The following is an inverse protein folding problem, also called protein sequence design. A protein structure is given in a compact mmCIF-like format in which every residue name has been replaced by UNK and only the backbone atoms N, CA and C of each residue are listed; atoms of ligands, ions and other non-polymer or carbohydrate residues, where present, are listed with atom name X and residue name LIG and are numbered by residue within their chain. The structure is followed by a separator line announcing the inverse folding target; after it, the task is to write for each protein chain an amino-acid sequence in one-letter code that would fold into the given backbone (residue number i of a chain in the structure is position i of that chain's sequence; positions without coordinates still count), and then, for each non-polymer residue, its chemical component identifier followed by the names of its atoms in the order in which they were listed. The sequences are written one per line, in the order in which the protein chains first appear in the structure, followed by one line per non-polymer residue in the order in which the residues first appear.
data_IF_596059315170
#
_entry.id   IF_596059315170
#
_cell.length_a   1.000
_cell.length_b   1.000
_cell.length_c   1.000
_cell.angle_alpha   90.00
_cell.angle_beta   90.00
_cell.angle_gamma   90.00
#
_symmetry.space_group_name_H-M   'P 1'
#
loop_
_entity.id
_entity.type
_entity.pdbx_description
1 polymer ?
#
# COMPACT_ATOMS: atom_id res chain seq x y z
N UNK A 1 26.69 -9.78 -2.22
CA UNK A 1 25.21 -9.03 -2.17
C UNK A 1 24.32 -8.90 -1.03
N UNK A 2 23.94 -8.01 -0.42
CA UNK A 2 22.63 -8.00 0.58
C UNK A 2 21.09 -7.92 0.27
N UNK A 3 20.90 -7.01 -1.22
CA UNK A 3 20.11 -6.93 -1.81
C UNK A 3 20.09 -6.35 -2.85
N UNK A 4 19.19 -5.89 -3.67
CA UNK A 4 19.06 -5.17 -4.86
C UNK A 4 17.82 -4.30 -5.23
N UNK A 5 17.80 -3.43 -6.39
CA UNK A 5 16.76 -2.80 -6.62
C UNK A 5 17.04 -2.94 -8.08
N UNK A 6 15.92 -3.52 -8.98
CA UNK A 6 15.94 -2.93 -10.22
C UNK A 6 14.66 -2.41 -11.42
N UNK A 7 15.02 -1.61 -11.98
CA UNK A 7 13.61 -0.95 -12.97
C UNK A 7 14.41 -0.66 -14.29
N UNK A 8 13.42 -0.37 -14.94
CA UNK A 8 13.45 -0.36 -16.05
C UNK A 8 12.61 1.26 -17.22
N UNK A 9 13.01 1.81 -18.08
CA UNK A 9 12.20 3.19 -18.62
C UNK A 9 11.31 2.74 -18.93
N UNK A 10 10.01 3.57 -18.65
CA UNK A 10 8.50 3.01 -18.88
C UNK A 10 8.57 4.51 -19.62
N UNK A 11 7.69 4.12 -20.32
CA UNK A 11 6.62 6.00 -21.30
C UNK A 11 4.91 5.24 -21.04
N UNK A 12 4.68 6.18 -20.52
CA UNK A 12 3.06 6.08 -19.78
C UNK A 12 2.71 7.69 -20.05
N UNK A 13 1.34 7.89 -20.71
CA UNK A 13 0.60 8.58 -20.98
C UNK A 13 1.60 10.17 -21.61
N UNK A 14 2.25 9.50 -22.46
CA UNK A 14 3.40 10.59 -22.83
C UNK A 14 4.37 11.02 -21.78
N UNK A 15 4.52 10.39 -20.58
CA UNK A 15 5.59 10.70 -19.42
C UNK A 15 6.63 9.84 -19.72
N UNK A 16 8.17 10.03 -19.99
CA UNK A 16 9.22 9.59 -19.77
C UNK A 16 9.35 9.11 -17.56
N UNK A 17 9.60 7.76 -17.88
CA UNK A 17 9.32 7.34 -15.84
C UNK A 17 10.28 6.36 -15.93
N UNK A 18 10.12 5.85 -14.63
CA UNK A 18 11.01 4.82 -14.17
C UNK A 18 10.26 3.87 -13.52
N UNK A 19 10.18 2.49 -14.59
CA UNK A 19 9.41 1.36 -13.82
C UNK A 19 9.94 0.44 -12.75
N UNK A 20 10.07 0.65 -11.48
CA UNK A 20 10.38 -0.47 -10.65
C UNK A 20 9.81 -2.07 -10.34
N UNK A 21 10.47 -2.35 -10.86
CA UNK A 21 9.73 -3.82 -11.51
C UNK A 21 10.50 -4.40 -10.04
N UNK A 22 11.35 -4.93 -9.28
CA UNK A 22 11.56 -6.03 -8.45
C UNK A 22 12.83 -4.83 -7.52
N UNK A 23 12.56 -5.68 -5.97
CA UNK A 23 13.12 -5.16 -4.51
C UNK A 23 13.45 -5.93 -3.74
N UNK A 24 14.38 -6.13 -4.15
CA UNK A 24 14.54 -7.54 -2.54
C UNK A 24 15.77 -7.41 -1.89
N UNK A 25 15.83 -7.98 -0.58
CA UNK A 25 16.51 -7.56 0.32
C UNK A 25 16.78 -9.17 1.23
N UNK A 26 17.76 -9.80 1.67
CA UNK A 26 18.44 -10.79 1.99
C UNK A 26 17.36 -11.07 3.63
N UNK A 27 16.34 -12.24 3.93
CA UNK A 27 15.76 -11.97 5.29
C UNK A 27 16.35 -11.68 6.25
N UNK A 28 18.02 -11.89 6.60
CA UNK A 28 18.66 -11.62 7.58
C UNK A 28 18.39 -10.19 7.93
N UNK A 29 18.40 -9.34 6.58
CA UNK A 29 18.91 -7.96 6.51
C UNK A 29 17.47 -7.16 6.49
N UNK A 30 16.13 -7.48 6.58
CA UNK A 30 15.33 -6.89 6.09
C UNK A 30 14.95 -5.75 7.46
N UNK A 31 15.47 -5.96 8.75
CA UNK A 31 15.06 -5.65 9.54
C UNK A 31 15.91 -3.98 9.72
N UNK A 32 17.49 -3.97 8.59
CA UNK A 32 17.98 -2.88 8.64
C UNK A 32 17.84 -1.83 7.16
N UNK A 33 16.56 -1.73 7.22
CA UNK A 33 16.16 -0.63 6.39
C UNK A 33 16.52 -0.46 4.99
N UNK A 34 16.88 -1.55 4.72
CA UNK A 34 17.69 -2.20 3.33
C UNK A 34 16.68 -1.01 2.04
N UNK A 35 15.65 -1.92 2.32
CA UNK A 35 14.82 -1.22 1.51
C UNK A 35 14.23 -0.13 0.94
N UNK A 36 13.95 0.90 2.27
CA UNK A 36 14.64 2.11 2.08
C UNK A 36 15.76 2.80 1.27
N UNK A 37 16.46 2.54 1.98
CA UNK A 37 18.26 3.05 1.76
C UNK A 37 18.54 3.01 -0.33
N UNK A 38 17.51 1.40 -0.48
CA UNK A 38 18.07 1.10 -1.91
C UNK A 38 16.74 2.01 -2.85
N UNK A 39 15.90 2.34 -2.63
CA UNK A 39 14.57 3.27 -3.03
C UNK A 39 15.17 4.62 -3.08
N UNK A 40 15.96 5.16 -1.85
CA UNK A 40 16.65 6.70 -2.02
C UNK A 40 17.59 6.47 -3.12
N UNK A 41 18.18 5.23 -3.15
CA UNK A 41 19.53 5.38 -4.06
C UNK A 41 19.08 5.72 -5.57
N UNK A 42 17.89 4.42 -5.95
CA UNK A 42 16.99 4.33 -7.09
C UNK A 42 16.52 5.87 -7.42
N UNK A 43 15.80 6.90 -6.70
CA UNK A 43 15.52 8.39 -6.26
C UNK A 43 16.71 9.32 -6.83
N UNK A 44 17.81 8.70 -6.12
CA UNK A 44 18.69 9.96 -7.00
C UNK A 44 19.14 9.52 -7.91
N UNK A 45 19.33 8.50 -8.78
CA UNK A 45 19.59 7.76 -9.91
C UNK A 45 18.67 8.22 -11.02
N UNK A 46 17.00 8.52 -10.45
CA UNK A 46 16.25 8.67 -11.64
C UNK A 46 16.26 10.35 -11.94
N UNK A 47 16.69 11.06 -10.75
CA UNK A 47 16.39 12.70 -10.84
C UNK A 47 18.14 12.87 -11.72
N UNK A 48 18.72 12.07 -11.21
CA UNK A 48 19.87 12.64 -11.86
C UNK A 48 19.94 12.12 -14.07
N UNK A 49 19.33 11.68 -14.00
CA UNK A 49 18.93 11.14 -15.30
C UNK A 49 17.57 12.05 -16.24
N UNK A 50 17.00 13.28 -15.34
CA UNK A 50 16.41 14.69 -15.33
C UNK A 50 14.84 13.96 -15.43
N UNK A 51 14.55 12.62 -14.82
CA UNK A 51 13.41 11.97 -14.82
C UNK A 51 12.42 12.57 -13.00
N UNK A 52 11.20 12.47 -13.86
CA UNK A 52 10.97 13.34 -11.89
C UNK A 52 9.81 12.16 -11.30
N UNK A 53 9.72 10.94 -11.69
CA UNK A 53 8.59 10.07 -11.47
C UNK A 53 9.17 8.39 -11.22
N UNK A 54 8.87 7.44 -10.42
CA UNK A 54 8.87 6.14 -11.02
C UNK A 54 7.63 5.47 -10.30
N UNK A 55 7.15 4.50 -11.04
CA UNK A 55 6.57 4.00 -11.09
C UNK A 55 6.55 2.41 -10.74
N UNK A 56 5.37 1.68 -9.96
CA UNK A 56 5.40 0.16 -9.45
C UNK A 56 4.42 -0.24 -9.41
N UNK A 57 4.42 -1.60 -9.36
CA UNK A 57 3.07 -2.40 -8.61
C UNK A 57 3.14 -3.15 -7.44
N UNK A 58 2.07 -3.34 -6.26
CA UNK A 58 2.74 -4.46 -5.35
C UNK A 58 1.19 -5.04 -4.88
N UNK A 59 1.33 -5.83 -3.98
CA UNK A 59 0.27 -6.39 -3.68
C UNK A 59 -0.56 -5.53 -2.17
N UNK A 60 -1.56 -5.18 -2.72
CA UNK A 60 -2.26 -4.25 -1.47
C UNK A 60 -2.33 -4.90 0.12
N UNK A 61 -2.27 -6.27 -0.21
CA UNK A 61 -2.71 -7.10 1.25
C UNK A 61 -1.30 -7.23 1.94
N UNK A 62 -0.12 -6.76 1.46
CA UNK A 62 1.01 -6.70 1.89
C UNK A 62 1.45 -5.29 2.44
N UNK A 63 1.18 -5.31 4.09
CA UNK A 63 1.50 -4.41 5.10
C UNK A 63 2.61 -3.79 4.83
N UNK A 64 3.63 -4.49 5.31
CA UNK A 64 4.97 -4.28 5.31
C UNK A 64 5.67 -2.62 3.71
N UNK A 65 4.74 -3.51 2.67
CA UNK A 65 4.93 -2.80 1.46
C UNK A 65 4.18 -1.54 1.59
N UNK A 66 3.08 -2.14 1.95
CA UNK A 66 2.09 -0.54 2.09
C UNK A 66 3.12 0.64 3.21
N UNK A 67 3.35 0.11 4.06
CA UNK A 67 4.11 1.30 5.15
C UNK A 67 5.17 1.36 4.28
N UNK A 68 5.91 0.82 3.72
CA UNK A 68 7.02 1.33 2.88
C UNK A 68 6.92 2.49 2.27
N UNK A 69 5.66 2.03 0.65
CA UNK A 69 5.46 2.95 -0.03
C UNK A 69 4.88 4.05 0.43
N UNK A 70 3.73 3.59 1.01
CA UNK A 70 3.09 5.14 1.34
C UNK A 70 3.19 6.01 2.79
N UNK A 71 3.84 5.71 4.06
CA UNK A 71 4.21 6.10 5.00
C UNK A 71 5.87 6.61 5.03
N UNK A 72 6.73 6.18 4.02
CA UNK A 72 8.30 6.23 4.35
C UNK A 72 8.48 6.79 3.05
N UNK A 73 8.05 6.44 2.12
CA UNK A 73 8.21 6.82 0.93
C UNK A 73 7.48 8.14 0.31
N UNK A 74 6.04 8.07 0.28
CA UNK A 74 5.17 8.72 -0.21
C UNK A 74 4.67 8.63 -1.57
N UNK A 75 4.22 7.61 -1.52
CA UNK A 75 4.02 7.54 -3.41
C UNK A 75 2.26 7.40 -2.89
N UNK A 76 1.79 7.95 -4.23
CA UNK A 76 0.29 7.61 -4.23
C UNK A 76 -0.21 6.90 -5.11
N UNK A 77 -1.78 5.99 -5.13
CA UNK A 77 -1.85 5.63 -6.22
C UNK A 77 -3.82 5.64 -6.73
N UNK A 78 -4.08 5.85 -7.81
CA UNK A 78 -4.91 5.66 -8.24
C UNK A 78 -5.52 4.67 -9.28
N UNK A 79 -5.04 3.53 -8.95
CA UNK A 79 -4.98 2.39 -9.83
C UNK A 79 -5.04 1.54 -9.15
N UNK A 80 -5.56 0.46 -9.43
CA UNK A 80 -5.98 -1.10 -8.49
C UNK A 80 -6.31 -1.72 -9.88
N UNK A 81 -5.25 -2.84 -10.01
CA UNK A 81 -5.23 -3.73 -11.23
C UNK A 81 -5.58 -4.84 -10.52
N UNK A 82 -7.26 -5.94 -11.24
CA UNK A 82 -7.35 -6.86 -11.02
C UNK A 82 -6.35 -8.13 -11.40
N UNK A 83 -5.86 -9.24 -10.62
CA UNK A 83 -5.19 -10.39 -11.07
C UNK A 83 -4.22 -9.73 -12.39
N UNK A 84 -3.41 -8.82 -12.21
CA UNK A 84 -2.41 -8.12 -12.91
C UNK A 84 -1.68 -9.38 -13.26
N UNK A 85 -1.46 -10.60 -13.03
CA UNK A 85 -0.68 -11.53 -13.70
C UNK A 85 -1.07 -12.66 -14.37
N UNK A 86 -2.26 -12.22 -14.11
CA UNK A 86 -3.39 -13.44 -14.85
C UNK A 86 -3.52 -14.70 -13.73
N UNK A 87 -4.34 -15.69 -14.17
CA UNK A 87 -5.00 -16.87 -13.31
C UNK A 87 -3.69 -18.23 -13.66
N UNK A 88 -2.99 -17.82 -14.90
CA UNK A 88 -1.94 -18.79 -15.65
C UNK A 88 -0.53 -18.96 -14.77
N UNK A 89 -0.69 -17.43 -14.17
CA UNK A 89 1.05 -17.57 -13.20
C UNK A 89 1.17 -18.42 -12.45
N UNK A 90 1.87 -19.48 -12.95
CA UNK A 90 2.31 -20.99 -12.47
C UNK A 90 3.36 -20.68 -11.13
N UNK A 91 3.24 -20.21 -10.55
CA UNK A 91 3.65 -19.40 -9.27
C UNK A 91 2.81 -20.33 -7.99
N UNK A 92 3.56 -21.19 -7.01
CA UNK A 92 2.95 -21.85 -6.19
C UNK A 92 2.35 -20.54 -4.73
N UNK A 93 2.68 -19.55 -4.93
CA UNK A 93 2.67 -18.55 -4.48
C UNK A 93 1.35 -17.97 -4.82
N UNK A 94 0.99 -18.26 -5.59
CA UNK A 94 -0.37 -17.37 -5.76
C UNK A 94 -1.54 -18.17 -6.71
N UNK A 95 -1.77 -19.28 -6.65
CA UNK A 95 -2.44 -20.43 -7.18
C UNK A 95 -4.24 -20.05 -6.39
N UNK A 96 -4.68 -19.31 -6.56
CA UNK A 96 -6.75 -19.37 -6.05
C UNK A 96 -6.66 -18.15 -5.30
N UNK A 97 -5.39 -17.19 -5.18
CA UNK A 97 -5.48 -16.04 -4.07
C UNK A 97 -5.66 -14.85 -4.94
N UNK A 98 -5.56 -14.92 -6.21
CA UNK A 98 -5.09 -13.68 -7.17
C UNK A 98 -3.99 -12.94 -7.13
N UNK A 99 -3.63 -12.14 -7.84
CA UNK A 99 -2.35 -11.25 -8.07
C UNK A 99 -2.97 -9.65 -8.54
N UNK A 100 -3.85 -9.21 -7.24
CA UNK A 100 -4.11 -7.93 -7.34
C UNK A 100 -3.27 -6.50 -6.78
N UNK A 101 -2.98 -5.94 -7.75
CA UNK A 101 -1.90 -4.84 -7.64
C UNK A 101 -2.32 -3.53 -7.61
N UNK A 102 -1.98 -2.52 -6.57
CA UNK A 102 -2.17 -1.49 -6.05
C UNK A 102 -0.94 -0.88 -7.82
N UNK A 103 -0.98 0.05 -8.41
CA UNK A 103 0.10 1.03 -9.29
C UNK A 103 0.14 1.77 -8.66
N UNK A 104 1.43 2.01 -8.12
CA UNK A 104 1.52 3.54 -7.52
C UNK A 104 2.84 3.97 -8.25
N UNK A 105 2.71 5.69 -7.50
CA UNK A 105 3.11 6.69 -8.55
C UNK A 105 4.26 7.32 -7.29
N UNK A 106 5.83 7.24 -7.68
CA UNK A 106 6.41 7.99 -6.76
C UNK A 106 6.91 9.26 -7.94
N UNK A 107 6.36 10.19 -6.95
CA UNK A 107 6.43 11.62 -7.77
C UNK A 107 7.71 12.31 -6.89
N UNK A 108 8.80 12.22 -7.65
CA UNK A 108 10.33 12.21 -6.60
C UNK A 108 10.10 13.83 -6.34
N UNK A 109 9.93 14.31 -6.65
CA UNK A 109 9.97 16.43 -6.80
C UNK A 109 8.89 16.57 -5.79
N UNK A 110 7.71 16.20 -5.93
CA UNK A 110 6.81 16.74 -4.85
C UNK A 110 7.02 16.97 -2.99
N UNK A 111 6.71 17.96 -2.53
CA UNK A 111 6.87 18.05 -1.39
C UNK A 111 6.05 17.08 -0.07
N UNK A 112 5.53 15.97 -0.67
CA UNK A 112 5.43 15.04 -0.03
C UNK A 112 6.46 14.22 0.35
N UNK A 113 7.13 13.87 -1.39
CA UNK A 113 8.10 12.80 -1.06
C UNK A 113 9.24 13.77 -0.51
N UNK A 114 9.81 14.55 -0.85
CA UNK A 114 10.98 15.54 -0.23
C UNK A 114 10.49 15.26 1.66
N UNK A 115 9.22 15.66 1.86
CA UNK A 115 8.96 15.40 3.51
C UNK A 115 9.01 14.60 4.28
N UNK A 116 8.39 13.11 3.18
CA UNK A 116 8.48 11.88 3.42
C UNK A 116 10.42 11.11 3.57
N UNK A 117 10.90 11.48 2.88
CA UNK A 117 12.59 11.21 3.01
C UNK A 117 13.43 11.69 3.60
N UNK A 118 12.92 13.07 4.11
CA UNK A 118 14.16 13.86 4.86
C UNK A 118 13.25 13.43 6.41
N UNK A 119 12.57 13.23 6.60
CA UNK A 119 12.35 12.08 7.58
C UNK A 119 12.65 10.83 8.19
N UNK A 120 13.25 10.04 7.43
CA UNK A 120 14.37 9.35 7.44
C UNK A 120 13.50 7.95 7.96
N UNK A 121 14.79 6.83 7.52
CA UNK A 121 13.74 5.66 7.61
C UNK A 121 13.16 4.95 8.75
N UNK A 122 13.84 5.58 9.92
CA UNK A 122 13.28 5.48 11.63
C UNK A 122 11.66 5.79 11.67
N UNK A 123 11.49 6.77 10.78
CA UNK A 123 9.57 7.40 10.77
C UNK A 123 8.92 6.18 11.08
N UNK A 124 8.17 5.91 11.99
CA UNK A 124 6.86 5.64 11.81
C UNK A 124 5.78 6.69 11.90
N UNK A 125 4.96 6.57 10.78
CA UNK A 125 3.37 6.92 10.49
C UNK A 125 3.09 6.24 11.88
N UNK A 126 2.80 6.74 12.90
CA UNK A 126 1.44 6.57 13.76
C UNK A 126 1.45 7.72 13.67
N UNK A 127 -0.50 8.08 13.80
CA UNK A 127 -1.05 8.73 14.74
C UNK A 127 -1.23 8.69 15.68
N UNK A 128 -0.14 8.74 16.46
CA UNK A 128 0.00 9.20 17.90
C UNK A 128 -0.97 10.48 17.62
N UNK A 129 -1.84 10.60 18.33
CA UNK A 129 -2.84 11.49 18.47
C UNK A 129 -4.52 11.46 17.88
N UNK A 130 -5.03 11.18 18.54
CA UNK A 130 -6.13 10.70 20.43
C UNK A 130 -6.04 9.58 20.73
N UNK A 131 -5.90 9.58 22.06
CA UNK A 131 -6.40 8.29 22.69
C UNK A 131 -8.36 8.49 22.29
N UNK A 132 -8.77 7.25 22.12
CA UNK A 132 -9.87 6.86 22.19
C UNK A 132 -11.41 7.37 22.12
N UNK A 133 -11.43 8.26 21.68
CA UNK A 133 -12.80 8.72 21.39
C UNK A 133 -13.64 8.39 19.37
N UNK A 134 -12.55 8.55 18.62
CA UNK A 134 -12.58 8.81 16.68
C UNK A 134 -12.07 7.49 16.34
N UNK A 135 -11.43 6.59 17.12
CA UNK A 135 -10.90 5.32 16.50
C UNK A 135 -12.26 4.58 15.86
N UNK A 136 -13.13 4.47 17.12
CA UNK A 136 -14.16 3.99 16.55
C UNK A 136 -15.05 4.39 15.73
N UNK A 137 -14.66 5.91 15.30
CA UNK A 137 -15.78 6.16 14.45
C UNK A 137 -15.12 6.51 12.73
N UNK A 138 -13.61 5.97 12.81
CA UNK A 138 -12.54 5.99 11.64
C UNK A 138 -12.76 4.68 11.48
N UNK A 139 -13.09 3.69 12.36
CA UNK A 139 -13.20 2.10 11.92
C UNK A 139 -14.45 1.81 11.32
N UNK A 140 -15.49 2.81 11.84
CA UNK A 140 -17.26 1.90 11.24
C UNK A 140 -17.24 2.78 9.86
N UNK A 141 -16.60 4.11 9.67
CA UNK A 141 -17.04 4.42 8.63
C UNK A 141 -15.57 3.94 7.55
N UNK A 142 -14.64 2.54 7.90
CA UNK A 142 -13.92 2.29 6.87
C UNK A 142 -14.87 1.56 5.86
N UNK A 143 -14.50 1.58 4.46
CA UNK A 143 -14.61 0.79 3.37
C UNK A 143 -14.84 -0.21 3.81
N UNK A 144 -13.43 -0.96 4.57
CA UNK A 144 -13.57 -2.41 5.19
C UNK A 144 -13.17 -2.37 6.76
N UNK A 145 -13.45 -3.15 7.51
CA UNK A 145 -12.70 -3.36 8.83
C UNK A 145 -12.89 -4.73 9.00
N UNK A 146 -12.37 -4.80 10.24
CA UNK A 146 -12.19 -5.92 10.57
C UNK A 146 -13.04 -6.28 11.55
N UNK A 147 -13.71 -7.79 11.92
CA UNK A 147 -14.42 -8.02 12.87
C UNK A 147 -14.15 -9.38 13.56
N UNK A 148 -13.83 -9.90 14.23
CA UNK A 148 -13.60 -11.23 14.78
C UNK A 148 -12.76 -11.90 13.60
N UNK A 149 -10.79 -11.14 13.23
CA UNK A 149 -10.41 -11.49 12.11
C UNK A 149 -11.24 -11.51 10.19
N UNK A 150 -12.30 -11.60 10.74
CA UNK A 150 -12.83 -11.45 8.93
C UNK A 150 -13.10 -9.85 8.93
N UNK A 151 -13.03 -9.81 7.45
CA UNK A 151 -13.36 -8.20 6.75
C UNK A 151 -14.63 -7.99 6.89
N UNK A 152 -15.41 -6.82 6.80
CA UNK A 152 -16.92 -6.72 7.10
C UNK A 152 -16.54 -5.63 5.82
N UNK A 153 -17.52 -5.72 5.40
CA UNK A 153 -17.61 -4.11 4.31
C UNK A 153 -18.61 -3.33 4.68
N UNK A 154 -18.09 -1.94 4.79
CA UNK A 154 -18.88 -0.48 5.85
C UNK A 154 -19.91 -0.51 4.71
N UNK A 155 -20.68 0.89 4.97
CA UNK A 155 -21.15 1.97 4.27
C UNK A 155 -20.36 2.38 3.34
N UNK A 156 -20.67 2.17 1.72
CA UNK A 156 -19.65 1.85 1.00
C UNK A 156 -20.21 3.74 0.55
N UNK A 157 -21.43 3.57 0.42
CA UNK A 157 -22.73 4.85 -0.19
C UNK A 157 -22.10 5.76 1.05
N UNK A 158 -22.08 6.11 1.99
CA UNK A 158 -21.97 6.89 3.59
C UNK A 158 -20.35 7.25 3.49
N UNK A 159 -19.25 6.19 3.35
CA UNK A 159 -18.31 6.97 3.73
C UNK A 159 -17.52 7.49 2.04
N UNK A 160 -17.81 7.29 0.94
CA UNK A 160 -17.73 7.58 -0.12
C UNK A 160 -18.27 8.56 -0.53
N UNK A 161 -19.24 8.84 -0.01
CA UNK A 161 -19.84 10.28 -0.05
C UNK A 161 -18.91 11.73 0.96
N UNK A 162 -18.08 11.06 2.02
CA UNK A 162 -16.92 11.80 2.77
C UNK A 162 -15.65 11.95 1.50
N UNK A 163 -15.04 13.32 1.88
CA UNK A 163 -14.00 14.07 1.25
C UNK A 163 -12.84 12.55 1.63
N UNK A 164 -12.92 11.71 2.38
CA UNK A 164 -12.19 10.73 2.88
C UNK A 164 -12.50 9.82 3.75
N UNK A 165 -11.80 8.12 3.21
CA UNK A 165 -11.98 7.34 3.87
C UNK A 165 -10.80 6.52 3.78
N UNK A 166 -11.09 5.37 4.47
CA UNK A 166 -10.31 4.04 4.76
C UNK A 166 -10.41 2.96 4.64
N UNK A 167 -9.52 1.99 4.34
CA UNK A 167 -9.79 0.67 3.69
C UNK A 167 -8.42 -0.08 4.87
N UNK A 168 -9.19 -0.94 5.98
CA UNK A 168 -8.37 -2.10 6.58
C UNK A 168 -8.25 -2.73 5.93
N UNK A 169 -6.54 -3.40 5.97
CA UNK A 169 -5.90 -4.77 5.69
C UNK A 169 -5.54 -5.75 7.11
N UNK A 170 -5.44 -6.78 7.19
CA UNK A 170 -4.55 -7.39 8.42
C UNK A 170 -2.96 -7.02 8.35
N UNK A 171 -2.53 -7.02 9.36
CA UNK A 171 -1.20 -6.91 10.01
C UNK A 171 -0.13 -7.40 9.28
N UNK A 172 -0.58 -9.43 8.57
CA UNK A 172 0.16 -10.36 8.32
C UNK A 172 -0.33 -11.05 7.41
N UNK A 173 -0.69 -10.85 6.40
CA UNK A 173 -1.65 -11.53 4.94
C UNK A 173 -1.16 -13.08 4.94
N UNK A 174 0.59 -13.00 5.04
CA UNK A 174 0.79 -14.49 4.85
C UNK A 174 0.86 -15.26 6.51
N UNK A 175 0.70 -14.77 6.85
CA UNK A 175 -0.01 -15.81 8.27
C UNK A 175 -1.63 -16.17 8.38
N UNK A 176 -2.01 -14.99 7.55
CA UNK A 176 -3.60 -15.32 7.66
C UNK A 176 -3.92 -16.24 6.72
N UNK A 177 -3.30 -16.71 5.68
CA UNK A 177 -3.14 -17.36 4.39
C UNK A 177 -2.53 -18.72 5.10
N UNK A 178 -1.46 -18.95 5.94
CA UNK A 178 -0.95 -20.20 6.15
C UNK A 178 -2.01 -20.96 7.08
N UNK A 179 -2.63 -20.17 7.91
CA UNK A 179 -4.08 -20.81 9.09
C UNK A 179 -4.76 -20.96 8.56
N UNK A 180 -5.83 -19.87 7.31
CA UNK A 180 -7.01 -20.08 6.84
C UNK A 180 -6.78 -19.93 5.29
N UNK A 181 -6.52 -20.44 4.63
CA UNK A 181 -6.74 -19.83 3.23
C UNK A 181 -8.03 -19.49 2.80
N UNK A 182 -9.07 -19.69 3.05
CA UNK A 182 -10.32 -19.06 2.40
C UNK A 182 -10.20 -17.40 3.23
N UNK A 183 -9.93 -17.19 4.01
CA UNK A 183 -10.26 -15.84 5.28
C UNK A 183 -9.40 -15.45 4.08
N UNK A 184 -7.98 -15.78 3.62
CA UNK A 184 -7.32 -14.57 2.50
C UNK A 184 -7.94 -14.39 1.62
N UNK A 185 -8.75 -15.00 0.68
CA UNK A 185 -9.89 -15.62 -0.63
C UNK A 185 -10.76 -13.79 0.07
N UNK A 186 -11.48 -14.12 1.25
CA UNK A 186 -12.39 -13.12 1.54
C UNK A 186 -11.71 -11.61 1.83
N UNK A 187 -10.53 -11.65 2.17
CA UNK A 187 -9.71 -10.77 2.44
C UNK A 187 -9.49 -9.89 1.40
N UNK A 188 -8.78 -11.03 0.04
CA UNK A 188 -8.61 -10.42 -0.99
C UNK A 188 -10.17 -9.83 -1.49
N UNK A 189 -11.33 -10.19 -1.76
CA UNK A 189 -12.39 -10.17 -2.75
C UNK A 189 -12.54 -8.83 -1.75
N UNK A 190 -12.74 -8.54 -0.48
CA UNK A 190 -13.50 -7.40 0.09
C UNK A 190 -12.21 -6.66 -0.24
N UNK A 191 -11.34 -6.23 -0.14
CA UNK A 191 -10.21 -4.86 -0.70
C UNK A 191 -10.09 -4.97 -2.05
N UNK A 192 -10.75 -5.59 -2.63
CA UNK A 192 -10.64 -5.05 -4.43
C UNK A 192 -11.98 -4.54 -4.40
N UNK A 193 -13.40 -5.41 -4.30
CA UNK A 193 -14.22 -4.41 -3.81
C UNK A 193 -14.16 -2.75 -3.41
N UNK A 194 -13.18 -2.38 -2.26
CA UNK A 194 -13.49 -1.14 -1.88
C UNK A 194 -12.37 -0.68 -2.40
N UNK A 195 -11.13 -0.97 -2.91
CA UNK A 195 -10.28 -0.07 -3.78
C UNK A 195 -11.10 -0.23 -5.38
N UNK A 196 -11.50 -0.68 -6.10
CA UNK A 196 -12.77 -0.27 -6.83
C UNK A 196 -13.65 0.58 -6.97
N UNK A 197 -14.28 0.73 -5.96
CA UNK A 197 -15.47 1.58 -5.63
C UNK A 197 -14.57 3.02 -5.26
N UNK A 198 -13.57 3.04 -4.77
CA UNK A 198 -13.28 4.14 -3.98
C UNK A 198 -12.06 5.14 -5.57
N UNK A 199 -11.69 4.24 -6.20
CA UNK A 199 -11.21 4.66 -7.43
C UNK A 199 -12.01 5.02 -8.36
N UNK A 200 -13.29 4.06 -8.47
CA UNK A 200 -14.66 4.90 -9.57
C UNK A 200 -14.99 6.17 -8.99
N UNK A 201 -15.21 6.41 -7.67
CA UNK A 201 -15.50 7.17 -6.80
C UNK A 201 -14.23 8.34 -6.69
N UNK A 202 -13.59 8.43 -7.66
CA UNK A 202 -12.25 9.39 -7.98
C UNK A 202 -11.65 9.87 -6.38
N UNK A 203 -10.99 8.42 -5.68
CA UNK A 203 -10.50 8.92 -4.76
C UNK A 203 -8.53 8.54 -5.01
N UNK A 204 -7.93 8.68 -4.55
CA UNK A 204 -6.73 9.01 -4.43
C UNK A 204 -5.97 7.97 -2.96
N UNK A 205 -5.64 7.04 -3.18
CA UNK A 205 -4.84 6.37 -2.16
C UNK A 205 -3.28 7.01 -1.50
N UNK A 206 -3.78 8.13 -0.73
CA UNK A 206 -2.82 8.49 -0.25
C UNK A 206 -1.23 7.97 0.99
N UNK A 207 -2.16 7.32 1.77
CA UNK A 207 -1.09 6.75 3.29
C UNK A 207 -1.84 5.57 3.57
N UNK A 208 -0.57 5.04 4.54
CA UNK A 208 -1.22 4.33 4.88
C UNK A 208 -0.49 4.19 6.70
N UNK A 209 -1.57 4.39 7.67
CA UNK A 209 -1.22 4.52 9.30
C UNK A 209 -1.51 3.24 10.00
N UNK A 210 -1.05 3.25 11.23
CA UNK A 210 -1.62 2.29 12.71
C UNK A 210 -2.59 3.11 13.14
N UNK A 211 -3.64 2.67 13.60
CA UNK A 211 -4.63 2.99 14.76
C UNK A 211 -4.20 2.31 15.90
N UNK A 212 -4.20 2.84 16.76
CA UNK A 212 -4.65 1.83 18.02
C UNK A 212 -5.95 1.73 18.30
N UNK A 213 -6.43 0.52 19.23
CA UNK A 213 -7.66 0.18 19.68
C UNK A 213 -7.82 -0.76 20.69
N UNK A 214 -8.85 -1.07 21.15
CA UNK A 214 -8.92 -1.82 22.34
C UNK A 214 -8.59 -3.25 22.04
N UNK A 215 -8.63 -3.67 21.18
CA UNK A 215 -8.21 -5.03 20.89
C UNK A 215 -6.74 -4.88 20.09
N UNK A 216 -6.14 -3.62 20.10
CA UNK A 216 -4.77 -4.05 19.44
C UNK A 216 -4.52 -2.92 18.14
N UNK A 217 -3.27 -2.59 17.59
CA UNK A 217 -3.12 -2.35 17.06
C UNK A 217 -3.92 -2.70 14.91
N UNK A 218 -4.40 -1.45 14.71
CA UNK A 218 -5.01 -1.80 13.31
C UNK A 218 -4.40 -0.66 11.77
N UNK A 219 -4.72 -1.88 11.18
CA UNK A 219 -3.49 -1.07 9.80
C UNK A 219 -4.69 -0.44 8.73
N UNK A 220 -4.63 0.53 8.10
CA UNK A 220 -5.25 1.07 7.19
C UNK A 220 -4.63 1.74 6.27
N UNK A 221 -5.22 1.85 4.81
CA UNK A 221 -4.70 2.65 4.05
C UNK A 221 -5.89 4.11 4.04
N UNK A 222 -5.37 5.26 3.78
CA UNK A 222 -5.98 6.52 3.66
C UNK A 222 -6.33 6.98 2.29
N UNK A 223 -7.39 7.14 2.34
CA UNK A 223 -7.97 8.01 0.84
C UNK A 223 -8.43 9.04 1.01
N UNK A 224 -8.26 9.75 -0.15
CA UNK A 224 -8.96 11.30 -0.10
C UNK A 224 -9.65 11.62 -1.55
N UNK A 225 -10.80 11.98 -1.83
CA UNK A 225 -11.08 12.30 -2.96
C UNK A 225 -10.12 13.65 -3.07
N UNK A 226 -9.91 13.21 -4.79
CA UNK A 226 -9.71 14.20 -5.65
C UNK A 226 -10.37 15.66 -5.85
#
# INVERSE_FOLDING_TARGET
MIGFAYAFPAFEQGRASMHSHMLAVKPEYRNFQAGFYLKRVQRERVLAMGLDEITWTFDPLQSLNAHLNFSKLGVVSRRYLVNFYGEASSSPLHTGFGTDRLWVSWLLNSDRVKVRISRGPSYRATKVGEASSDAGAIIKSSLIYSEGARPLLGDFSGSLASNRCTIEIPHDMNSVKEREPKLGVEWREATRAAFLAAIEASFLVEDFVRIESERGPRWFYSLSKL
#
